data_IF_010895639913
#
_entry.id   IF_010895639913
#
_cell.length_a   1.000
_cell.length_b   1.000
_cell.length_c   1.000
_cell.angle_alpha   90.00
_cell.angle_beta   90.00
_cell.angle_gamma   90.00
#
_symmetry.space_group_name_H-M   'P 1'
#
loop_
_entity.id
_entity.type
_entity.pdbx_description
1 polymer ?
#
# COMPACT_ATOMS: atom_id res chain seq x y z
N UNK A 1 27.47 -6.38 -16.63
CA UNK A 1 26.21 -7.08 -15.86
C UNK A 1 26.41 -8.74 -15.95
N UNK A 2 27.00 -8.96 -14.91
CA UNK A 2 27.04 -10.89 -14.86
C UNK A 2 25.85 -11.37 -15.18
N UNK A 3 24.99 -12.58 -15.91
CA UNK A 3 23.62 -13.13 -15.94
C UNK A 3 24.39 -14.31 -15.33
N UNK A 4 23.83 -14.43 -13.93
CA UNK A 4 24.16 -15.74 -13.13
C UNK A 4 22.87 -16.18 -12.31
N UNK A 5 22.79 -17.21 -11.77
CA UNK A 5 21.73 -17.95 -11.15
C UNK A 5 21.94 -17.24 -9.79
N UNK A 6 20.76 -17.30 -9.09
CA UNK A 6 20.95 -16.83 -7.92
C UNK A 6 19.43 -17.21 -7.16
N UNK A 7 19.89 -18.39 -6.15
CA UNK A 7 19.18 -18.67 -5.58
C UNK A 7 17.91 -18.39 -4.63
N UNK A 8 17.98 -17.87 -4.14
CA UNK A 8 17.74 -15.95 -3.37
C UNK A 8 16.69 -15.32 -4.33
N UNK A 9 16.85 -15.60 -5.55
CA UNK A 9 15.82 -14.88 -6.73
C UNK A 9 15.28 -15.60 -7.33
N UNK A 10 14.74 -16.92 -6.44
CA UNK A 10 13.78 -17.62 -7.53
C UNK A 10 12.19 -17.00 -7.17
N UNK A 11 11.58 -17.01 -7.91
CA UNK A 11 10.11 -15.94 -8.07
C UNK A 11 9.29 -16.78 -6.93
N UNK A 12 8.87 -16.04 -6.09
CA UNK A 12 7.77 -15.96 -4.69
C UNK A 12 6.43 -17.13 -4.84
N UNK A 13 6.28 -18.58 -3.95
CA UNK A 13 5.52 -18.80 -4.01
C UNK A 13 3.99 -18.21 -4.18
N UNK A 14 3.16 -18.41 -4.68
CA UNK A 14 1.79 -17.97 -5.27
C UNK A 14 0.55 -18.78 -4.10
N UNK A 15 0.21 -18.27 -3.40
CA UNK A 15 -0.93 -18.55 -2.70
C UNK A 15 -2.05 -18.91 -3.70
N UNK A 16 -2.34 -20.50 -3.91
CA UNK A 16 -3.22 -21.59 -4.78
C UNK A 16 -4.36 -22.29 -4.23
N UNK A 17 -4.29 -21.94 -2.73
CA UNK A 17 -5.49 -22.35 -1.60
C UNK A 17 -6.17 -21.88 -0.61
N UNK A 18 -7.26 -21.86 -0.79
CA UNK A 18 -8.07 -21.47 0.68
C UNK A 18 -7.47 -21.92 1.66
N UNK A 19 -7.36 -21.12 2.67
CA UNK A 19 -6.66 -20.96 4.30
C UNK A 19 -6.18 -20.07 5.60
N UNK A 20 -5.98 -20.82 6.49
CA UNK A 20 -5.46 -19.51 7.33
C UNK A 20 -3.59 -19.26 6.82
N UNK A 21 -3.34 -17.99 6.49
CA UNK A 21 -1.91 -17.32 6.51
C UNK A 21 -1.76 -16.57 7.65
N UNK A 22 -0.34 -16.85 8.15
CA UNK A 22 0.29 -15.72 8.84
C UNK A 22 0.96 -14.62 8.02
N UNK A 23 0.33 -13.13 8.42
CA UNK A 23 0.92 -12.47 7.22
C UNK A 23 1.01 -10.89 8.18
N UNK A 24 1.94 -10.32 7.47
CA UNK A 24 1.11 -8.60 7.90
C UNK A 24 1.03 -7.79 6.32
N UNK A 25 0.36 -6.27 6.77
CA UNK A 25 0.18 -5.65 6.19
C UNK A 25 1.56 -5.10 6.10
N UNK A 26 1.61 -4.57 4.43
CA UNK A 26 3.03 -4.08 3.65
C UNK A 26 3.26 -2.69 3.01
N UNK A 27 1.77 -2.48 2.64
CA UNK A 27 1.62 -1.32 2.05
C UNK A 27 -0.17 -0.51 2.59
N UNK A 28 -0.50 0.25 1.94
CA UNK A 28 -1.90 0.76 1.67
C UNK A 28 -2.16 1.74 0.68
N UNK A 29 -3.10 1.77 -0.10
CA UNK A 29 -3.54 3.24 -0.82
C UNK A 29 -4.88 3.87 -0.52
N UNK A 30 -5.05 5.32 -0.31
CA UNK A 30 -6.03 6.22 -0.25
C UNK A 30 -7.19 5.79 -1.42
N UNK A 31 -8.20 5.50 -1.35
CA UNK A 31 -9.10 5.48 -2.39
C UNK A 31 -10.60 6.13 -2.31
N UNK A 32 -11.10 5.90 -3.40
CA UNK A 32 -12.64 6.53 -3.37
C UNK A 32 -13.21 5.67 -3.99
N UNK A 33 -14.18 4.90 -3.51
CA UNK A 33 -15.48 4.00 -4.20
C UNK A 33 -15.93 4.75 -5.21
N UNK A 34 -15.59 3.74 -6.56
CA UNK A 34 -16.17 4.24 -7.84
C UNK A 34 -17.82 5.30 -7.95
N UNK A 35 -18.71 4.61 -7.39
CA UNK A 35 -20.06 4.66 -7.55
C UNK A 35 -20.43 5.76 -6.66
N UNK A 36 -19.99 5.89 -5.17
CA UNK A 36 -20.54 6.75 -3.85
C UNK A 36 -19.21 7.50 -3.50
N UNK A 37 -17.95 7.52 -4.01
CA UNK A 37 -17.11 8.04 -3.47
C UNK A 37 -16.68 8.08 -2.05
N UNK A 38 -17.48 7.12 -1.51
CA UNK A 38 -17.05 6.95 -0.03
C UNK A 38 -15.08 6.84 0.06
N UNK A 39 -14.75 7.22 1.28
CA UNK A 39 -13.61 6.54 1.77
C UNK A 39 -13.12 5.37 1.39
N UNK A 40 -11.69 4.87 0.81
CA UNK A 40 -11.15 3.77 1.05
C UNK A 40 -10.11 3.09 0.98
N UNK A 41 -9.61 2.17 1.99
CA UNK A 41 -8.11 1.94 2.30
C UNK A 41 -8.04 0.46 1.70
N UNK A 42 -6.97 0.90 1.02
CA UNK A 42 -6.59 -0.75 0.39
C UNK A 42 -5.67 -1.57 0.47
N UNK A 43 -5.55 -2.31 1.78
CA UNK A 43 -4.40 -3.37 1.93
C UNK A 43 -3.93 -4.05 1.32
N UNK A 44 -2.39 -4.18 1.08
CA UNK A 44 -1.73 -5.25 0.85
C UNK A 44 -0.94 -6.10 1.62
N UNK A 45 -1.24 -7.32 1.89
CA UNK A 45 -0.78 -8.18 2.58
C UNK A 45 0.80 -8.97 2.18
N UNK A 46 1.85 -9.72 2.72
CA UNK A 46 2.53 -10.43 2.66
C UNK A 46 2.99 -11.50 3.58
N UNK A 47 2.61 -12.85 2.63
CA UNK A 47 3.21 -13.89 3.74
C UNK A 47 4.35 -14.11 4.71
N UNK A 48 4.48 -14.14 5.88
CA UNK A 48 5.57 -14.54 6.98
C UNK A 48 6.43 -15.43 6.08
N UNK A 49 7.51 -15.37 6.11
CA UNK A 49 8.53 -15.82 5.75
C UNK A 49 9.05 -16.64 6.90
N UNK A 50 8.87 -16.22 8.34
CA UNK A 50 9.61 -16.82 9.60
C UNK A 50 8.91 -17.83 10.15
N UNK A 51 7.59 -18.29 9.73
CA UNK A 51 6.41 -19.06 9.78
C UNK A 51 6.82 -20.24 9.23
N UNK A 52 6.55 -21.73 8.99
CA UNK A 52 6.75 -22.81 8.39
C UNK A 52 5.15 -22.75 7.84
N UNK A 53 4.99 -22.57 6.40
CA UNK A 53 3.82 -22.48 5.70
C UNK A 53 3.16 -22.26 4.22
N UNK A 54 2.36 -22.74 3.65
CA UNK A 54 2.58 -22.64 1.93
C UNK A 54 2.52 -21.51 1.82
N UNK A 55 2.97 -21.01 0.92
CA UNK A 55 3.37 -19.82 0.00
C UNK A 55 4.54 -18.21 0.85
N UNK A 56 4.78 -18.58 1.07
CA UNK A 56 6.09 -17.88 1.90
C UNK A 56 6.25 -16.73 1.19
N UNK A 57 6.55 -15.20 1.98
CA UNK A 57 6.70 -13.93 1.06
C UNK A 57 6.00 -13.80 -0.63
N UNK A 58 4.48 -14.96 -0.23
CA UNK A 58 3.38 -14.34 -1.34
C UNK A 58 2.79 -12.65 -0.90
N UNK A 59 2.12 -12.50 -1.91
CA UNK A 59 1.29 -11.24 -1.85
C UNK A 59 -0.04 -11.53 -1.86
N UNK A 60 -0.92 -10.97 -0.80
CA UNK A 60 -2.19 -11.28 -0.86
C UNK A 60 -2.62 -9.31 -1.31
N UNK A 61 -3.11 -9.47 -2.33
CA UNK A 61 -3.23 -7.40 -2.80
C UNK A 61 -4.74 -7.60 -2.89
N UNK A 62 -4.85 -5.92 -2.93
CA UNK A 62 -6.23 -5.36 -2.74
C UNK A 62 -7.62 -5.73 -2.10
N UNK A 63 -7.05 -6.04 -0.57
CA UNK A 63 -7.95 -5.74 0.37
C UNK A 63 -8.65 -4.63 1.03
N UNK A 64 -9.80 -4.53 0.44
CA UNK A 64 -10.47 -3.13 0.44
C UNK A 64 -11.26 -2.90 2.08
N UNK A 65 -11.17 -1.55 2.61
CA UNK A 65 -11.73 -1.26 3.07
C UNK A 65 -12.35 -0.11 3.18
N UNK A 66 -13.99 0.02 3.22
CA UNK A 66 -14.86 1.13 2.95
C UNK A 66 -14.90 1.80 4.42
N UNK A 67 -14.70 3.14 4.09
CA UNK A 67 -15.14 3.58 5.57
C UNK A 67 -16.63 3.89 5.70
N UNK A 68 -17.44 3.90 5.90
CA UNK A 68 -19.12 3.42 6.53
C UNK A 68 -19.22 2.94 7.55
N UNK A 69 -20.35 3.10 8.22
CA UNK A 69 -21.03 2.14 9.38
C UNK A 69 -21.14 1.04 9.16
N UNK A 70 -21.75 0.80 8.18
CA UNK A 70 -22.01 -0.74 8.08
C UNK A 70 -20.71 -1.53 7.60
N UNK A 71 -19.99 -1.32 7.09
CA UNK A 71 -18.34 -1.92 6.95
C UNK A 71 -17.22 -1.85 8.08
N UNK A 72 -17.38 -0.42 9.07
CA UNK A 72 -17.32 -0.42 10.51
C UNK A 72 -16.63 -1.69 11.01
N UNK A 73 -17.20 -3.19 11.48
CA UNK A 73 -17.09 -4.21 12.12
C UNK A 73 -15.72 -4.23 11.44
N UNK A 74 -15.35 -4.63 9.42
CA UNK A 74 -13.93 -5.07 9.10
C UNK A 74 -12.79 -3.88 9.63
N UNK A 75 -12.94 -3.06 9.89
CA UNK A 75 -11.77 -2.61 10.73
C UNK A 75 -11.27 -2.91 11.89
N UNK A 76 -13.10 -2.98 12.69
CA UNK A 76 -12.47 -3.48 14.01
C UNK A 76 -11.80 -4.74 14.22
N UNK A 77 -12.08 -5.60 13.36
CA UNK A 77 -11.64 -7.32 12.69
C UNK A 77 -10.52 -7.03 12.68
N UNK A 78 -9.74 -6.33 12.20
CA UNK A 78 -8.37 -6.31 11.45
C UNK A 78 -7.66 -5.81 12.99
N UNK A 79 -8.10 -4.86 13.38
CA UNK A 79 -7.92 -3.81 14.72
C UNK A 79 -7.72 -5.01 15.90
N UNK A 80 -9.20 -5.45 16.16
CA UNK A 80 -8.83 -6.79 16.98
C UNK A 80 -7.77 -7.71 17.03
N UNK A 81 -7.53 -8.42 15.50
CA UNK A 81 -6.49 -9.44 15.12
C UNK A 81 -5.22 -9.12 15.75
N UNK A 82 -4.59 -8.01 15.55
CA UNK A 82 -3.09 -7.44 16.15
C UNK A 82 -3.34 -7.60 17.45
N UNK A 83 -3.99 -7.63 18.37
CA UNK A 83 -4.25 -7.57 19.69
C UNK A 83 -3.69 -6.18 20.31
N UNK A 84 -3.10 -5.04 20.04
CA UNK A 84 -2.32 -4.27 20.48
C UNK A 84 -2.92 -3.16 20.77
N UNK A 85 -4.29 -2.83 20.57
CA UNK A 85 -5.19 -1.89 20.97
C UNK A 85 -6.46 -1.96 22.15
N UNK A 86 -6.72 -1.14 22.81
CA UNK A 86 -7.73 -1.24 23.49
C UNK A 86 -8.83 -0.89 23.31
N UNK A 87 -10.25 -1.59 23.67
CA UNK A 87 -11.50 -0.86 23.37
C UNK A 87 -11.72 0.81 23.61
N UNK A 88 -12.02 1.31 21.96
CA UNK A 88 -12.50 2.79 22.30
C UNK A 88 -10.53 3.98 21.82
N UNK A 89 -9.89 3.07 20.76
CA UNK A 89 -8.75 3.44 20.75
C UNK A 89 -9.39 4.76 19.61
N UNK A 90 -9.02 5.44 19.11
CA UNK A 90 -8.91 6.49 18.07
C UNK A 90 -7.75 6.86 17.45
N UNK A 91 -8.31 5.86 15.99
CA UNK A 91 -7.46 6.48 14.69
C UNK A 91 -7.10 7.82 14.46
N UNK A 92 -8.21 8.45 14.91
CA UNK A 92 -8.25 10.26 14.02
C UNK A 92 -8.91 9.83 12.42
N UNK A 93 -8.44 9.09 11.69
CA UNK A 93 -8.78 8.79 10.40
C UNK A 93 -9.00 7.10 10.02
N UNK A 94 -9.37 6.76 8.55
CA UNK A 94 -9.15 5.71 7.91
C UNK A 94 -7.84 5.64 7.55
N UNK A 95 -6.78 6.61 7.40
CA UNK A 95 -5.53 6.25 6.59
C UNK A 95 -4.58 6.47 7.64
N UNK A 96 -5.11 6.90 8.88
CA UNK A 96 -4.05 6.72 10.17
C UNK A 96 -4.07 5.59 10.08
N UNK A 97 -5.57 4.39 10.58
CA UNK A 97 -6.05 3.43 10.66
C UNK A 97 -4.44 2.34 9.86
N UNK A 98 -5.08 2.60 8.94
CA UNK A 98 -4.16 2.03 7.71
C UNK A 98 -2.56 1.79 8.45
N UNK A 99 -2.25 3.52 8.14
CA UNK A 99 -0.49 3.25 8.37
C UNK A 99 -0.22 2.71 10.26
N UNK A 100 -1.00 2.57 10.82
CA UNK A 100 -0.93 1.60 12.11
C UNK A 100 -0.98 0.43 12.06
N UNK A 101 -1.63 -0.39 11.01
CA UNK A 101 -1.84 -1.49 10.81
C UNK A 101 -1.02 -2.36 9.98
N UNK A 102 -0.17 -1.50 9.32
CA UNK A 102 1.66 -2.06 8.77
C UNK A 102 2.75 -2.37 9.66
N UNK A 103 2.71 -3.72 9.12
CA UNK A 103 3.44 -4.36 9.79
C UNK A 103 3.55 -5.30 10.81
N UNK A 104 2.13 -4.82 11.21
CA UNK A 104 1.46 -5.81 12.22
C UNK A 104 1.64 -7.49 12.18
N UNK A 105 1.85 -8.59 12.88
CA UNK A 105 1.84 -9.66 12.59
C UNK A 105 0.09 -10.45 12.53
N UNK A 106 -0.57 -11.12 11.68
CA UNK A 106 -1.58 -11.11 12.30
C UNK A 106 -2.12 -12.53 11.05
N UNK A 107 -3.42 -13.52 11.53
CA UNK A 107 -3.38 -14.19 10.60
C UNK A 107 -4.49 -14.03 9.66
N UNK A 108 -4.23 -14.02 8.51
CA UNK A 108 -5.53 -13.91 7.21
C UNK A 108 -6.47 -15.24 6.78
N UNK A 109 -7.37 -15.16 7.27
CA UNK A 109 -8.14 -16.62 6.22
C UNK A 109 -8.69 -16.03 5.17
N UNK A 110 -7.79 -16.85 4.07
CA UNK A 110 -8.08 -16.27 2.52
C UNK A 110 -8.83 -17.48 1.57
N UNK A 111 -9.66 -17.11 0.90
CA UNK A 111 -10.44 -17.64 -0.20
C UNK A 111 -9.98 -17.25 -1.28
N UNK A 112 -9.98 -18.67 -2.78
CA UNK A 112 -10.19 -18.20 -3.86
C UNK A 112 -10.82 -17.47 -4.68
N UNK A 113 -10.89 -16.39 -4.84
CA UNK A 113 -11.74 -16.08 -6.01
C UNK A 113 -11.67 -15.12 -7.14
N UNK A 114 -12.90 -15.72 -8.34
CA UNK A 114 -12.06 -15.64 -9.51
C UNK A 114 -12.24 -13.98 -9.46
N UNK A 115 -11.07 -13.00 -10.37
CA UNK A 115 -10.98 -11.92 -11.08
C UNK A 115 -12.17 -12.06 -12.56
N UNK A 116 -12.36 -10.33 -12.72
CA UNK A 116 -13.05 -10.22 -13.90
C UNK A 116 -12.36 -10.70 -15.14
N UNK A 117 -11.46 -11.63 -15.12
CA UNK A 117 -10.60 -11.93 -16.18
C UNK A 117 -10.57 -13.57 -15.85
N UNK A 118 -11.26 -14.01 -14.75
CA UNK A 118 -11.57 -15.46 -14.42
C UNK A 118 -10.63 -16.35 -14.00
N UNK A 119 -9.32 -15.50 -13.57
CA UNK A 119 -8.26 -15.92 -12.81
C UNK A 119 -8.38 -15.89 -11.31
N UNK A 120 -8.03 -17.29 -10.85
CA UNK A 120 -8.38 -17.60 -9.54
C UNK A 120 -7.47 -16.55 -9.16
N UNK A 121 -7.37 -15.93 -7.85
CA UNK A 121 -7.00 -14.90 -6.55
C UNK A 121 -7.24 -14.83 -5.56
N UNK A 122 -6.36 -15.04 -4.31
CA UNK A 122 -6.25 -15.09 -2.96
C UNK A 122 -7.31 -13.88 -2.09
N UNK A 123 -7.88 -13.97 -1.85
CA UNK A 123 -8.99 -12.69 -0.93
C UNK A 123 -9.47 -13.12 0.81
N UNK A 124 -9.28 -12.15 1.67
CA UNK A 124 -9.31 -11.99 2.62
C UNK A 124 -10.50 -11.85 3.29
N UNK A 125 -11.48 -12.93 3.95
CA UNK A 125 -12.21 -12.78 4.28
C UNK A 125 -12.72 -12.51 5.76
N UNK A 126 -11.38 -12.81 6.80
CA UNK A 126 -11.93 -12.57 8.19
C UNK A 126 -10.11 -12.78 8.62
N UNK A 127 -10.25 -12.05 9.78
CA UNK A 127 -8.36 -12.51 10.54
C UNK A 127 -8.51 -12.78 11.79
N UNK A 128 -7.90 -13.11 12.48
CA UNK A 128 -7.42 -14.20 13.85
C UNK A 128 -6.08 -13.68 14.23
N UNK A 129 -5.83 -13.27 15.70
CA UNK A 129 -4.58 -13.01 15.89
C UNK A 129 -3.36 -14.35 15.65
N UNK A 130 -1.92 -14.01 15.79
CA UNK A 130 -0.93 -14.28 14.92
C UNK A 130 -1.03 -15.35 16.44
N UNK A 131 -0.77 -16.50 15.88
CA UNK A 131 -0.09 -17.49 17.04
C UNK A 131 1.47 -17.90 17.06
N UNK A 132 1.74 -16.40 16.08
CA UNK A 132 3.42 -16.71 16.43
C UNK A 132 4.07 -15.24 16.35
N UNK A 133 3.60 -15.02 17.38
CA UNK A 133 4.26 -13.38 17.81
C UNK A 133 5.46 -13.69 19.07
N UNK A 134 6.94 -12.87 18.92
CA UNK A 134 6.95 -11.97 17.92
C UNK A 134 7.46 -12.28 16.41
N UNK A 135 7.54 -11.33 15.61
CA UNK A 135 7.85 -11.62 14.48
C UNK A 135 9.43 -11.96 14.47
N UNK A 136 10.01 -13.08 13.74
CA UNK A 136 11.19 -13.30 13.99
C UNK A 136 12.37 -12.44 12.74
N UNK A 137 11.79 -12.21 11.83
CA UNK A 137 12.56 -11.52 10.66
C UNK A 137 11.59 -9.99 10.64
N UNK A 138 12.26 -9.20 10.39
CA UNK A 138 11.66 -7.51 10.58
C UNK A 138 11.01 -7.32 9.50
N UNK A 139 9.29 -6.49 9.57
CA UNK A 139 8.60 -6.97 8.42
C UNK A 139 9.13 -5.74 7.57
N UNK A 140 9.05 -6.24 6.14
CA UNK A 140 8.95 -5.22 5.06
C UNK A 140 8.36 -4.46 4.80
N UNK A 141 8.49 -3.17 4.99
CA UNK A 141 7.18 -2.38 4.78
C UNK A 141 7.24 -0.94 4.06
N UNK A 142 5.78 -0.49 3.53
CA UNK A 142 6.22 0.59 2.63
C UNK A 142 5.08 1.70 3.47
N UNK A 143 5.73 2.80 3.82
CA UNK A 143 4.58 3.76 4.22
C UNK A 143 3.71 4.85 2.90
N UNK A 144 2.72 5.50 3.59
CA UNK A 144 2.21 5.77 2.30
C UNK A 144 2.83 6.92 1.46
N UNK A 145 3.93 7.52 2.44
CA UNK A 145 4.94 8.80 2.04
C UNK A 145 5.85 7.94 1.30
N UNK A 146 6.64 6.94 1.85
CA UNK A 146 7.24 6.17 0.31
C UNK A 146 6.84 5.93 -0.82
N UNK A 147 5.33 5.34 -0.44
CA UNK A 147 4.97 5.53 -2.08
C UNK A 147 4.45 6.74 -3.07
N UNK A 148 3.92 7.50 -2.44
CA UNK A 148 4.03 9.23 -2.73
C UNK A 148 5.04 9.25 -3.31
N UNK A 149 6.22 9.09 -2.41
CA UNK A 149 7.64 9.93 -2.99
C UNK A 149 8.29 8.82 -4.60
N UNK A 150 7.87 7.83 -4.22
CA UNK A 150 7.78 6.69 -5.20
C UNK A 150 7.35 6.90 -6.59
N UNK A 151 5.79 7.65 -6.53
CA UNK A 151 5.32 8.32 -7.43
C UNK A 151 5.67 9.44 -8.21
N UNK A 152 6.06 10.59 -7.33
CA UNK A 152 6.70 11.42 -7.65
C UNK A 152 8.42 11.32 -7.88
N UNK A 153 8.90 10.18 -8.54
CA UNK A 153 10.16 9.95 -8.78
C UNK A 153 11.53 10.38 -8.58
N UNK A 154 10.97 10.70 -6.72
CA UNK A 154 12.09 10.91 -5.61
C UNK A 154 12.82 9.64 -5.10
N UNK A 155 13.81 9.18 -5.28
CA UNK A 155 14.96 8.36 -5.02
C UNK A 155 14.81 8.50 -3.49
N UNK A 156 14.58 6.89 -2.70
CA UNK A 156 14.55 6.53 -1.16
C UNK A 156 15.55 7.07 -0.97
N UNK A 157 16.85 7.70 -1.29
CA UNK A 157 18.15 7.66 -0.30
C UNK A 157 18.19 9.49 -0.16
N UNK A 158 17.23 10.33 0.13
CA UNK A 158 17.47 11.28 1.14
C UNK A 158 16.97 11.67 2.60
N UNK A 159 17.87 10.21 3.15
CA UNK A 159 17.81 10.24 4.58
C UNK A 159 18.54 11.80 4.78
N UNK A 160 17.92 12.59 5.64
CA UNK A 160 18.14 13.74 6.27
C UNK A 160 19.71 13.91 6.16
N UNK A 161 20.16 14.91 5.07
CA UNK A 161 21.61 15.99 4.98
C UNK A 161 21.61 17.28 5.18
N UNK A 162 21.27 17.66 6.08
CA UNK A 162 21.95 19.22 6.24
C UNK A 162 21.86 20.33 4.87
N UNK A 163 20.50 21.11 5.41
CA UNK A 163 21.07 22.82 5.37
C UNK A 163 21.38 23.07 3.37
N UNK A 164 21.49 22.39 2.45
CA UNK A 164 21.28 23.10 1.19
C UNK A 164 20.14 24.47 0.70
N UNK A 165 20.11 25.90 0.96
CA UNK A 165 19.10 26.55 0.55
C UNK A 165 18.71 26.24 -1.10
N UNK A 166 17.61 25.72 -0.98
CA UNK A 166 16.66 25.43 -2.48
C UNK A 166 16.96 26.89 -3.44
N UNK A 167 17.66 26.23 -4.74
CA UNK A 167 17.87 27.33 -5.67
C UNK A 167 16.06 27.66 -6.30
N UNK A 168 15.78 28.88 -5.94
CA UNK A 168 14.47 29.16 -6.57
C UNK A 168 14.32 28.94 -7.66
N UNK A 169 12.83 28.44 -8.08
CA UNK A 169 12.46 27.75 -9.27
C UNK A 169 12.38 29.13 -11.00
N UNK A 170 13.47 29.22 -10.99
CA UNK A 170 13.73 29.57 -12.61
C UNK A 170 12.48 29.60 -13.72
N UNK A 171 11.36 30.34 -13.11
CA UNK A 171 10.44 30.32 -14.32
C UNK A 171 11.16 30.52 -15.85
N UNK A 172 10.92 29.07 -16.68
CA UNK A 172 11.60 29.47 -17.79
C UNK A 172 11.00 30.31 -18.59
N UNK A 173 9.77 30.85 -18.28
CA UNK A 173 9.42 32.24 -19.87
C UNK A 173 9.88 33.44 -19.08
N UNK A 174 10.89 33.84 -18.05
CA UNK A 174 11.22 34.81 -17.85
C UNK A 174 12.63 35.11 -18.79
N UNK A 175 13.04 34.87 -20.31
CA UNK A 175 14.08 35.20 -20.90
C UNK A 175 13.32 35.56 -22.11
N UNK A 176 13.19 36.73 -22.53
CA UNK A 176 13.30 37.56 -23.50
C UNK A 176 12.00 38.36 -24.08
N UNK A 177 12.02 39.32 -23.71
CA UNK A 177 11.03 40.60 -24.01
C UNK A 177 11.30 40.65 -25.59
N UNK A 178 10.39 39.89 -26.16
CA UNK A 178 9.89 40.00 -27.52
C UNK A 178 8.67 39.95 -28.10
N UNK A 179 7.98 41.60 -27.76
CA UNK A 179 6.87 41.62 -27.95
C UNK A 179 6.09 41.04 -29.18
N UNK A 180 5.73 40.15 -29.35
CA UNK A 180 4.62 40.23 -30.34
C UNK A 180 3.41 40.95 -30.65
N UNK A 181 3.63 41.99 -31.25
CA UNK A 181 2.30 42.54 -31.83
C UNK A 181 1.54 42.03 -32.81
N UNK A 182 -0.18 41.29 -32.41
CA UNK A 182 -0.67 40.87 -33.10
C UNK A 182 -2.06 42.42 -33.28
N UNK A 183 -1.89 42.72 -34.92
CA UNK A 183 -2.72 43.58 -35.19
C UNK A 183 -4.30 42.75 -35.54
N UNK A 184 -4.97 43.48 -35.48
CA UNK A 184 -6.59 42.82 -35.21
C UNK A 184 -6.77 42.71 -36.48
N UNK A 185 -5.88 42.61 -37.30
CA UNK A 185 -6.64 42.12 -38.95
C UNK A 185 -5.93 41.14 -39.10
N UNK A 186 -5.20 39.92 -38.40
CA UNK A 186 -5.18 39.08 -38.21
C UNK A 186 -5.59 38.10 -38.04
N UNK A 187 -7.43 37.90 -37.63
CA UNK A 187 -8.20 36.89 -37.25
C UNK A 187 -9.39 36.72 -38.23
N UNK A 188 -9.12 35.59 -38.99
CA UNK A 188 -9.80 35.41 -40.13
C UNK A 188 -11.43 34.72 -39.28
N UNK A 189 -12.49 35.20 -39.58
CA UNK A 189 -13.84 34.44 -39.11
C UNK A 189 -14.15 33.60 -39.75
#
# INVERSE_FOLDING_TARGET
MAFGYDEKNVGVEQITKPGEYEVYATSFADKLTKNSRKEMEVLNYRVRTDVDQPGKGALIQYDNFVATDKAQWRFNALTKATEMYENGHDFGNPSNWAEEMLGKPIIAVVTMEKDLKGQERPSVKSFKPSKRKPMAEEPTIKSHKDLDNAAAGIPDNMGASHGVPAPEPTDPFTGNGGGVNISDNDIPF
#
